data_IF_046479176741
#
_entry.id   IF_046479176741
#
_cell.length_a   1.000
_cell.length_b   1.000
_cell.length_c   1.000
_cell.angle_alpha   90.00
_cell.angle_beta   90.00
_cell.angle_gamma   90.00
#
_symmetry.space_group_name_H-M   'P 1'
#
loop_
_entity.id
_entity.type
_entity.pdbx_description
1 polymer ?
#
# COMPACT_ATOMS: atom_id res chain seq x y z
N UNK A 1 -2.22 -8.45 11.35
CA UNK A 1 -2.35 -7.19 10.41
C UNK A 1 -2.91 -6.79 9.70
N UNK A 2 -3.42 -5.51 9.79
CA UNK A 2 -4.80 -4.99 8.96
C UNK A 2 -3.82 -3.82 7.89
N UNK A 3 -4.20 -3.52 6.87
CA UNK A 3 -3.86 -2.60 5.37
C UNK A 3 -4.52 -1.49 4.96
N UNK A 4 -4.51 -0.42 5.49
CA UNK A 4 -5.11 1.12 4.65
C UNK A 4 -4.72 1.92 4.09
N UNK A 5 -4.65 1.89 2.86
CA UNK A 5 -4.59 2.90 2.25
C UNK A 5 -5.13 4.35 1.76
N UNK A 6 -4.69 4.86 1.29
CA UNK A 6 -5.10 6.44 1.08
C UNK A 6 -4.14 7.13 -0.07
N UNK A 7 -4.84 7.33 -0.90
CA UNK A 7 -4.46 7.67 -2.48
C UNK A 7 -4.70 9.53 -2.26
N UNK A 8 -3.50 10.03 -2.75
CA UNK A 8 -2.84 11.95 -2.37
C UNK A 8 -3.10 12.13 -3.76
N UNK A 9 -3.45 12.06 -4.75
CA UNK A 9 -3.22 11.82 -6.42
C UNK A 9 -1.80 11.42 -6.75
N UNK A 10 -1.06 12.14 -6.77
CA UNK A 10 0.28 11.34 -7.22
C UNK A 10 0.95 10.44 -6.44
N UNK A 11 0.89 10.64 -5.09
CA UNK A 11 1.72 9.30 -4.03
C UNK A 11 0.42 8.45 -2.97
N UNK A 12 1.09 7.16 -3.18
CA UNK A 12 -0.15 6.44 -2.39
C UNK A 12 0.46 6.54 -1.13
N UNK A 13 -0.06 6.32 0.27
CA UNK A 13 0.37 6.17 1.73
C UNK A 13 -0.45 4.67 1.99
N UNK A 14 0.19 4.10 2.59
CA UNK A 14 -0.12 2.79 3.52
C UNK A 14 0.23 2.70 4.69
N UNK A 15 -0.76 2.47 5.25
CA UNK A 15 -0.86 2.60 6.70
C UNK A 15 -1.20 0.94 6.82
N UNK A 16 -0.37 0.66 8.22
CA UNK A 16 0.00 -1.00 8.59
C UNK A 16 -0.89 -0.35 9.82
N UNK A 17 -1.70 -1.38 10.60
CA UNK A 17 -1.85 -1.42 12.06
C UNK A 17 -1.94 -2.94 12.22
N UNK A 18 -1.03 -3.03 13.59
CA UNK A 18 -0.97 -4.06 13.93
C UNK A 18 0.15 -4.27 15.26
N UNK A 19 0.54 -5.26 15.40
CA UNK A 19 2.08 -5.51 16.51
C UNK A 19 3.00 -4.77 15.90
N UNK A 20 3.95 -4.30 16.41
CA UNK A 20 5.41 -3.33 16.10
C UNK A 20 5.72 -3.91 15.82
N UNK A 21 5.80 -5.40 15.73
CA UNK A 21 7.11 -6.71 15.33
C UNK A 21 6.73 -6.73 14.14
N UNK A 22 5.18 -6.95 13.73
CA UNK A 22 4.74 -7.20 12.51
C UNK A 22 4.77 -6.28 11.42
N UNK A 23 4.80 -4.98 11.61
CA UNK A 23 4.79 -3.71 11.57
C UNK A 23 6.48 -3.93 10.76
N UNK A 24 7.15 -3.68 11.59
CA UNK A 24 8.72 -3.55 10.96
C UNK A 24 9.02 -4.72 10.24
N UNK A 25 8.56 -6.19 10.46
CA UNK A 25 9.06 -7.58 9.57
C UNK A 25 8.13 -7.21 8.11
N UNK A 26 6.96 -6.52 8.09
CA UNK A 26 5.98 -6.25 6.82
C UNK A 26 7.11 -4.63 5.63
N UNK A 27 7.19 -3.30 6.57
CA UNK A 27 8.26 -2.62 6.30
C UNK A 27 9.54 -3.20 5.97
N UNK A 28 10.32 -3.62 6.11
CA UNK A 28 11.46 -4.59 6.28
C UNK A 28 10.94 -5.26 4.51
N UNK A 29 10.74 -6.12 4.84
CA UNK A 29 10.21 -7.21 3.28
C UNK A 29 10.05 -5.83 1.71
N UNK A 30 8.82 -4.94 2.40
CA UNK A 30 8.44 -3.67 1.44
C UNK A 30 9.90 -2.80 1.03
N UNK A 31 10.92 -2.55 1.89
CA UNK A 31 12.09 -1.90 1.64
C UNK A 31 13.02 -3.19 0.82
N UNK A 32 13.30 -4.56 0.95
CA UNK A 32 13.76 -5.27 0.61
C UNK A 32 13.55 -5.78 -0.59
N UNK A 33 12.47 -5.83 -1.41
CA UNK A 33 11.77 -5.54 -2.57
C UNK A 33 11.60 -4.07 -3.21
N UNK A 34 11.85 -3.18 -2.62
CA UNK A 34 12.43 -1.92 -3.91
C UNK A 34 10.88 -0.92 -3.55
N UNK A 35 10.03 -1.48 -2.21
CA UNK A 35 8.67 -1.06 -2.23
C UNK A 35 8.42 0.85 -1.75
N UNK A 36 9.63 0.37 -0.90
CA UNK A 36 9.77 1.94 -0.70
C UNK A 36 11.44 2.09 -0.57
N UNK A 37 11.40 3.48 -0.32
CA UNK A 37 12.80 4.12 0.23
C UNK A 37 13.04 5.01 1.23
N UNK A 38 11.56 5.35 2.15
CA UNK A 38 11.53 6.19 2.55
C UNK A 38 11.23 5.16 4.17
N UNK A 39 11.73 6.30 5.26
CA UNK A 39 11.59 5.92 6.71
C UNK A 39 9.95 5.50 7.02
N UNK A 40 9.67 4.26 7.76
CA UNK A 40 8.43 4.36 8.63
C UNK A 40 8.23 5.53 9.38
N UNK A 41 7.03 5.65 8.95
CA UNK A 41 6.49 7.02 10.21
C UNK A 41 5.29 6.25 11.26
N UNK A 42 5.53 6.56 12.46
CA UNK A 42 4.86 5.93 13.52
C UNK A 42 3.93 6.71 13.92
N UNK A 43 2.76 6.64 13.77
CA UNK A 43 1.63 7.67 14.65
C UNK A 43 1.08 6.98 15.80
N UNK A 44 1.59 5.86 16.55
CA UNK A 44 0.97 5.04 17.31
C UNK A 44 1.79 3.56 17.43
N UNK A 45 1.99 3.16 18.58
CA UNK A 45 2.25 2.09 18.89
C UNK A 45 2.13 0.79 18.05
N UNK A 46 0.79 0.49 17.99
CA UNK A 46 0.51 -0.08 16.70
C UNK A 46 -0.04 0.02 15.25
N UNK A 47 -0.04 1.58 14.50
CA UNK A 47 0.06 2.23 13.82
C UNK A 47 1.84 3.15 12.74
N UNK A 48 1.61 2.28 12.14
CA UNK A 48 2.51 3.03 11.21
C UNK A 48 2.18 3.10 9.66
N UNK A 49 2.61 3.87 8.82
CA UNK A 49 2.40 4.31 7.40
C UNK A 49 4.09 4.52 7.00
N UNK A 50 3.80 4.22 5.08
CA UNK A 50 4.84 4.88 4.74
C UNK A 50 4.52 4.79 3.61
N UNK A 51 5.46 6.40 2.38
CA UNK A 51 4.99 6.69 1.30
C UNK A 51 5.21 5.49 0.43
N UNK A 52 4.75 5.19 -1.13
CA UNK A 52 5.05 4.11 -1.69
C UNK A 52 4.38 4.66 -2.85
N UNK A 53 4.55 4.58 -4.60
CA UNK A 53 4.00 4.54 -5.96
C UNK A 53 3.13 3.38 -5.65
N UNK A 54 2.20 3.49 -6.78
CA UNK A 54 1.41 2.72 -7.18
C UNK A 54 2.27 1.77 -8.27
N UNK A 55 3.16 1.49 -9.16
CA UNK A 55 3.84 1.13 -9.61
C UNK A 55 4.43 0.11 -8.16
N UNK A 56 5.12 0.46 -7.68
CA UNK A 56 6.38 -0.07 -6.40
C UNK A 56 5.26 -0.77 -5.45
N UNK A 57 4.03 -0.18 -5.76
CA UNK A 57 3.20 -0.97 -4.67
C UNK A 57 2.61 -2.40 -5.04
N UNK A 58 2.56 -2.16 -6.42
CA UNK A 58 2.09 -3.46 -6.73
C UNK A 58 2.96 -4.61 -7.28
N UNK A 59 4.59 -4.09 -7.51
CA UNK A 59 5.85 -4.86 -7.46
C UNK A 59 5.76 -5.54 -5.89
N UNK A 60 5.91 -4.86 -5.12
CA UNK A 60 5.65 -5.65 -3.62
C UNK A 60 5.03 -6.66 -3.39
N UNK A 61 3.59 -6.22 -3.98
CA UNK A 61 1.88 -6.62 -4.09
C UNK A 61 2.43 -7.95 -4.49
N UNK A 62 2.69 -7.96 -5.78
CA UNK A 62 2.89 -9.10 -6.75
C UNK A 62 4.44 -10.40 -5.66
N UNK A 63 5.12 -9.38 -5.93
CA UNK A 63 6.26 -10.14 -5.10
C UNK A 63 5.72 -11.44 -3.56
N UNK A 64 4.55 -10.92 -3.07
CA UNK A 64 4.31 -11.21 -1.19
C UNK A 64 3.22 -11.94 -2.23
N UNK A 65 2.14 -11.87 -3.28
CA UNK A 65 1.41 -13.18 -3.63
C UNK A 65 2.34 -14.28 -4.59
N UNK A 66 3.29 -13.97 -5.21
CA UNK A 66 3.87 -14.69 -5.69
C UNK A 66 4.48 -15.62 -4.61
N UNK A 67 5.47 -14.97 -3.30
CA UNK A 67 5.52 -15.71 -1.98
C UNK A 67 4.68 -16.79 -2.14
N UNK A 68 3.67 -16.33 -1.55
CA UNK A 68 2.77 -17.34 -1.02
C UNK A 68 1.85 -18.15 -2.01
N UNK A 69 1.62 -17.81 -2.78
CA UNK A 69 1.98 -18.88 -3.99
C UNK A 69 2.75 -19.68 -4.61
N UNK A 70 4.00 -19.66 -4.39
CA UNK A 70 5.74 -20.44 -4.71
C UNK A 70 5.54 -21.60 -3.50
N UNK A 71 5.20 -21.34 -2.29
CA UNK A 71 4.83 -22.37 -0.95
C UNK A 71 3.86 -23.08 -1.73
N UNK A 72 2.93 -22.90 -1.68
CA UNK A 72 1.48 -23.77 -1.77
C UNK A 72 1.52 -24.41 -3.32
N UNK A 73 2.33 -23.78 -4.93
CA UNK A 73 2.02 -23.95 -6.22
C UNK A 73 2.89 -24.43 -6.99
N UNK A 74 4.49 -24.28 -6.17
CA UNK A 74 5.33 -25.16 -6.82
C UNK A 74 5.84 -25.98 -7.38
N UNK A 75 4.49 -27.22 -7.20
CA UNK A 75 4.58 -28.11 -7.85
C UNK A 75 3.42 -28.81 -8.99
N UNK A 76 2.59 -27.02 -9.33
CA UNK A 76 1.83 -27.55 -10.44
C UNK A 76 2.06 -26.10 -11.32
N UNK A 77 2.39 -25.90 -11.47
CA UNK A 77 2.77 -24.39 -12.11
C UNK A 77 4.31 -24.55 -12.71
N UNK A 78 5.07 -25.45 -12.29
CA UNK A 78 6.15 -25.72 -13.22
C UNK A 78 5.98 -26.43 -14.52
N UNK A 79 6.30 -25.39 -15.26
CA UNK A 79 5.51 -25.38 -16.52
C UNK A 79 4.82 -24.33 -17.40
N UNK A 80 4.11 -23.41 -17.23
CA UNK A 80 3.04 -22.42 -17.30
C UNK A 80 3.37 -21.65 -17.78
N UNK A 81 4.05 -21.40 -19.19
CA UNK A 81 4.07 -19.95 -19.37
C UNK A 81 3.33 -19.29 -19.88
N UNK A 82 3.19 -17.98 -19.06
CA UNK A 82 2.48 -16.49 -18.91
C UNK A 82 1.25 -17.02 -18.18
N UNK A 83 0.46 -18.17 -17.81
CA UNK A 83 -0.75 -18.41 -17.05
C UNK A 83 -0.49 -17.75 -15.40
N UNK A 84 0.80 -18.25 -14.77
CA UNK A 84 0.75 -17.71 -13.32
C UNK A 84 0.91 -16.37 -13.21
N UNK A 85 1.34 -15.54 -14.16
CA UNK A 85 1.66 -13.83 -13.44
C UNK A 85 0.38 -13.32 -13.83
N UNK A 86 -0.63 -13.82 -15.21
CA UNK A 86 -1.86 -13.22 -14.93
C UNK A 86 -2.97 -13.07 -13.97
N UNK A 87 -2.72 -14.65 -13.51
CA UNK A 87 -3.57 -14.94 -12.41
C UNK A 87 -2.72 -13.77 -11.05
N UNK A 88 -1.43 -13.98 -11.11
CA UNK A 88 -1.16 -13.44 -9.91
C UNK A 88 -1.46 -11.78 -10.07
N UNK A 89 -1.47 -10.91 -11.24
CA UNK A 89 -1.34 -9.86 -11.24
C UNK A 89 -3.01 -9.18 -10.82
N UNK A 90 -4.13 -10.64 -11.51
CA UNK A 90 -5.75 -10.02 -10.85
C UNK A 90 -5.64 -10.15 -9.55
N UNK A 91 -5.12 -11.36 -8.71
CA UNK A 91 -5.23 -11.33 -7.57
C UNK A 91 -4.43 -10.20 -6.62
N UNK A 92 -3.53 -9.62 -7.03
CA UNK A 92 -3.03 -8.45 -6.48
C UNK A 92 -3.83 -7.19 -6.72
N UNK A 93 -4.25 -6.94 -7.77
CA UNK A 93 -5.46 -5.90 -7.95
C UNK A 93 -6.79 -6.24 -7.33
N UNK A 94 -6.89 -7.39 -7.11
CA UNK A 94 -8.53 -7.50 -6.32
C UNK A 94 -7.83 -7.12 -4.96
N UNK A 95 -6.47 -7.75 -4.09
CA UNK A 95 -6.04 -7.43 -3.49
C UNK A 95 -5.93 -5.73 -2.82
N UNK A 96 -5.52 -4.91 -3.29
CA UNK A 96 -5.48 -3.61 -3.58
C UNK A 96 -6.43 -2.99 -3.63
N UNK A 97 -7.53 -3.61 -4.10
CA UNK A 97 -8.71 -3.08 -4.25
C UNK A 97 -9.80 -2.86 -3.12
N UNK A 98 -9.48 -4.26 -2.16
CA UNK A 98 -10.21 -4.46 -1.01
C UNK A 98 -9.27 -3.86 0.46
N UNK A 99 -8.41 -3.68 -0.16
CA UNK A 99 -7.87 -3.04 1.07
C UNK A 99 -8.74 -1.45 1.30
N UNK A 100 -9.18 -1.77 2.34
CA UNK A 100 -9.73 -0.03 2.97
C UNK A 100 -9.46 1.06 2.83
N UNK A 101 -10.09 2.15 1.78
CA UNK A 101 -9.22 3.15 2.11
C UNK A 101 -10.15 4.43 2.95
N UNK A 102 -9.05 4.48 3.82
CA UNK A 102 -9.40 5.58 5.25
C UNK A 102 -7.93 7.19 4.98
N UNK A 103 -8.97 7.80 5.26
CA UNK A 103 -8.04 9.32 5.18
C UNK A 103 -7.39 9.67 7.01
N UNK A 104 -6.00 9.09 7.02
CA UNK A 104 -5.00 8.94 8.00
C UNK A 104 -3.90 10.10 7.88
N UNK A 105 -3.31 10.33 7.20
CA UNK A 105 -2.22 11.50 6.89
C UNK A 105 -3.10 12.98 6.37
N UNK A 106 -2.92 14.35 6.87
CA UNK A 106 -3.14 15.18 6.48
C UNK A 106 -2.13 15.86 5.87
N UNK A 107 -2.10 15.85 4.52
CA UNK A 107 -0.67 16.71 3.67
C UNK A 107 -1.50 18.15 3.82
N UNK A 108 -0.60 19.05 4.50
CA UNK A 108 -0.87 20.58 4.21
C UNK A 108 -0.84 21.21 2.34
N UNK A 109 -1.64 19.96 1.03
CA UNK A 109 -1.37 19.98 0.28
C UNK A 109 -3.51 19.89 -0.49
N UNK A 110 -4.52 19.65 0.59
CA UNK A 110 -5.44 20.40 0.92
C UNK A 110 -5.01 21.64 1.06
N UNK A 111 -4.46 22.23 -0.10
CA UNK A 111 -4.90 24.11 -0.63
C UNK A 111 -6.18 23.90 -0.13
N UNK A 112 -6.87 24.20 1.33
CA UNK A 112 -7.99 24.60 1.73
C UNK A 112 -8.12 26.07 1.01
N UNK A 113 -8.70 26.17 -0.32
CA UNK A 113 -8.90 27.41 -0.87
C UNK A 113 -10.30 27.80 -0.13
N UNK A 114 -9.64 28.55 1.33
CA UNK A 114 -10.53 29.28 2.32
C UNK A 114 -10.77 30.01 1.35
N UNK A 115 -12.21 29.72 0.72
CA UNK A 115 -12.74 31.34 -0.01
C UNK A 115 -13.25 32.06 1.57
N UNK A 116 -11.97 33.36 1.68
CA UNK A 116 -12.07 34.17 2.54
C UNK A 116 -13.17 34.70 1.73
N UNK A 117 -14.06 34.77 2.79
CA UNK A 117 -15.62 35.18 2.78
C UNK A 117 -16.21 36.24 1.53
N UNK A 118 -16.80 35.14 0.49
CA UNK A 118 -17.67 36.09 -0.33
C UNK A 118 -18.46 36.89 0.91
N UNK A 119 -18.06 38.39 0.72
CA UNK A 119 -19.08 39.25 1.15
C UNK A 119 -19.96 39.58 0.34
N UNK A 120 -21.25 38.91 0.93
CA UNK A 120 -22.43 39.08 0.50
C UNK A 120 -22.63 40.47 1.25
N UNK A 121 -22.71 41.78 0.47
CA UNK A 121 -23.36 42.88 0.63
C UNK A 121 -24.90 42.64 1.63
N UNK A 122 -25.46 43.26 2.77
CA UNK A 122 -26.61 43.77 2.91
C UNK A 122 -26.13 45.27 3.69
#
# INVERSE_FOLDING_TARGET
MKLIKQNLGAHWVIGIKGNKDEIEQFHNRVYNWGGTNGELQWMSESFAYFWITLEKLERVMFKYVMNSLSDKLGKKFRGAKGGLKQVVMNRVMNTINNIPSEHFVKTAQIQDFYSIGQVSAE
#
